data_IF_118622176510
#
_entry.id   IF_118622176510
#
_cell.length_a   1.000
_cell.length_b   1.000
_cell.length_c   1.000
_cell.angle_alpha   90.00
_cell.angle_beta   90.00
_cell.angle_gamma   90.00
#
_symmetry.space_group_name_H-M   'P 1'
#
loop_
_entity.id
_entity.type
_entity.pdbx_description
1 polymer ?
#
# COMPACT_ATOMS: atom_id res chain seq x y z
N UNK A 1 -25.55 -48.51 8.40
CA UNK A 1 -24.68 -48.14 7.62
C UNK A 1 -24.55 -46.62 7.66
N UNK A 2 -23.34 -46.11 8.15
CA UNK A 2 -22.97 -44.63 7.97
C UNK A 2 -22.54 -44.15 6.68
N UNK A 3 -23.25 -43.09 6.39
CA UNK A 3 -22.64 -42.52 5.19
C UNK A 3 -21.28 -42.35 4.91
N UNK A 4 -20.49 -42.46 3.60
CA UNK A 4 -19.33 -42.03 3.92
C UNK A 4 -19.20 -40.27 4.21
N UNK A 5 -17.97 -39.92 4.71
CA UNK A 5 -17.55 -38.57 4.87
C UNK A 5 -17.61 -37.95 3.61
N UNK A 6 -18.40 -36.64 3.59
CA UNK A 6 -18.37 -36.24 2.40
C UNK A 6 -16.76 -35.18 1.82
N UNK A 7 -16.19 -35.23 0.70
CA UNK A 7 -15.15 -34.98 0.34
C UNK A 7 -14.77 -33.10 0.42
N UNK A 8 -14.27 -32.66 1.80
CA UNK A 8 -14.13 -31.63 2.16
C UNK A 8 -13.03 -30.69 1.27
N UNK A 9 -13.75 -30.07 -0.06
CA UNK A 9 -12.99 -29.04 -1.28
C UNK A 9 -12.63 -28.42 -0.96
N UNK A 10 -11.01 -27.97 -0.49
CA UNK A 10 -10.45 -27.22 -0.40
C UNK A 10 -9.94 -26.28 -0.69
N UNK A 11 -10.94 -24.88 -0.71
CA UNK A 11 -11.03 -23.76 -1.26
C UNK A 11 -9.50 -23.15 -1.53
N UNK A 12 -8.47 -22.92 -2.19
CA UNK A 12 -7.18 -22.34 -1.95
C UNK A 12 -7.30 -21.03 -1.40
N UNK A 13 -6.69 -20.65 -0.68
CA UNK A 13 -7.21 -19.57 0.11
C UNK A 13 -6.63 -17.99 -0.79
N UNK A 14 -7.73 -17.97 -1.47
CA UNK A 14 -6.98 -16.72 -2.86
C UNK A 14 -7.09 -15.23 -1.52
N UNK A 15 -8.00 -15.54 -0.62
CA UNK A 15 -8.91 -14.39 0.25
C UNK A 15 -6.87 -13.68 1.04
N UNK A 16 -6.58 -14.64 1.13
CA UNK A 16 -5.56 -14.03 2.36
C UNK A 16 -4.73 -13.40 1.05
N UNK A 17 -3.82 -14.25 -0.03
CA UNK A 17 -3.47 -13.30 -1.06
C UNK A 17 -3.96 -11.95 -1.51
N UNK A 18 -5.30 -11.88 -1.65
CA UNK A 18 -5.54 -10.21 -2.10
C UNK A 18 -5.42 -9.56 -0.74
N UNK A 19 -5.90 -9.73 0.27
CA UNK A 19 -5.44 -9.08 1.91
C UNK A 19 -3.88 -8.69 1.54
N UNK A 20 -2.96 -9.61 1.43
CA UNK A 20 -1.71 -9.12 1.15
C UNK A 20 -1.36 -8.05 0.09
N UNK A 21 -1.94 -8.40 -0.91
CA UNK A 21 -1.88 -7.62 -2.16
C UNK A 21 -2.31 -6.30 -2.10
N UNK A 22 -3.45 -5.94 -1.12
CA UNK A 22 -4.28 -4.99 -0.87
C UNK A 22 -3.24 -3.86 0.35
N UNK A 23 -2.27 -4.61 1.14
CA UNK A 23 -1.58 -4.27 2.15
C UNK A 23 -0.34 -4.01 1.23
N UNK A 24 0.30 -4.30 0.91
CA UNK A 24 1.43 -3.94 -0.11
C UNK A 24 0.89 -2.80 -1.30
N UNK A 25 0.06 -2.35 -1.75
CA UNK A 25 -0.50 -1.11 -2.26
C UNK A 25 -0.69 -0.09 -1.45
N UNK A 26 -1.45 -0.41 -0.59
CA UNK A 26 -1.90 0.70 0.36
C UNK A 26 -0.39 1.22 1.38
N UNK A 27 0.61 0.37 1.81
CA UNK A 27 1.74 0.69 2.44
C UNK A 27 2.62 1.80 1.19
N UNK A 28 2.78 1.36 -0.08
CA UNK A 28 3.53 1.97 -1.34
C UNK A 28 2.88 2.94 -1.85
N UNK A 29 1.51 3.22 -1.95
CA UNK A 29 0.93 4.53 -2.18
C UNK A 29 0.43 5.58 -1.21
N UNK A 30 0.67 4.76 0.40
CA UNK A 30 0.76 6.05 1.68
C UNK A 30 1.00 7.43 1.49
N UNK A 31 2.66 7.19 1.30
CA UNK A 31 3.47 8.44 0.90
C UNK A 31 3.28 9.78 -0.27
N UNK A 32 2.62 8.54 -1.13
CA UNK A 32 1.93 9.20 -2.63
C UNK A 32 0.72 10.14 -1.95
N UNK A 33 -0.13 9.46 -1.21
CA UNK A 33 -1.28 10.24 -0.89
C UNK A 33 -1.08 11.38 -0.12
N UNK A 34 -0.05 11.48 0.66
CA UNK A 34 0.43 12.20 1.59
C UNK A 34 1.01 13.54 0.76
N UNK A 35 1.70 13.44 -0.31
CA UNK A 35 2.28 14.28 -1.38
C UNK A 35 1.49 15.18 -1.75
N UNK A 36 0.41 14.52 -2.48
CA UNK A 36 -0.63 14.28 -3.11
C UNK A 36 -1.41 15.36 -2.50
N UNK A 37 -1.73 14.92 -1.79
CA UNK A 37 -2.71 16.06 -0.62
C UNK A 37 -2.15 17.26 -0.03
N UNK A 38 -0.94 17.22 0.13
CA UNK A 38 0.06 18.49 0.39
C UNK A 38 -0.01 19.66 -0.73
N UNK A 39 0.07 19.00 -1.89
CA UNK A 39 -0.01 19.96 -3.02
C UNK A 39 -1.15 20.31 -3.25
N UNK A 40 -2.26 19.76 -3.56
CA UNK A 40 -3.48 20.18 -3.48
C UNK A 40 -3.83 21.24 -2.77
N UNK A 41 -3.49 20.93 -0.66
CA UNK A 41 -3.91 22.20 -0.37
C UNK A 41 -3.48 23.39 -0.27
N UNK A 42 -1.81 23.18 -0.66
CA UNK A 42 -0.78 24.71 -0.38
C UNK A 42 -1.48 25.15 -2.13
N UNK A 43 -1.97 24.36 -3.47
CA UNK A 43 -1.68 25.59 -4.50
C UNK A 43 -3.62 25.88 -4.34
N UNK A 44 -4.47 25.32 -3.40
CA UNK A 44 -5.70 25.79 -3.54
C UNK A 44 -5.79 27.09 -2.39
N UNK A 45 -4.47 27.53 -1.62
CA UNK A 45 -4.74 28.14 -0.64
C UNK A 45 -3.30 29.16 -1.34
N UNK A 46 -2.57 29.00 -2.25
CA UNK A 46 -1.29 29.73 -2.65
C UNK A 46 -0.12 29.69 -1.25
N UNK A 47 0.20 28.75 -0.73
CA UNK A 47 0.65 28.41 0.21
C UNK A 47 2.12 28.08 -0.27
N UNK A 48 3.32 28.69 0.36
CA UNK A 48 4.54 27.79 0.25
C UNK A 48 4.65 26.65 0.81
N UNK A 49 5.63 25.64 0.18
CA UNK A 49 5.63 24.46 0.56
C UNK A 49 7.00 24.23 0.47
N UNK A 50 7.76 23.68 1.71
CA UNK A 50 9.65 23.53 0.63
C UNK A 50 9.80 22.24 1.85
N UNK A 51 10.86 21.68 1.60
CA UNK A 51 11.29 20.53 2.01
C UNK A 51 12.44 21.01 3.50
N UNK A 52 12.74 22.12 3.25
CA UNK A 52 13.96 22.66 4.17
C UNK A 52 13.76 23.52 5.03
N UNK A 53 12.59 23.97 5.55
CA UNK A 53 11.84 24.81 6.23
C UNK A 53 10.46 24.83 6.67
N UNK A 54 9.71 24.86 7.38
CA UNK A 54 8.59 25.26 7.91
C UNK A 54 8.04 26.43 7.31
N UNK A 55 7.05 27.02 6.38
CA UNK A 55 6.32 28.03 6.40
C UNK A 55 4.96 27.92 6.68
N UNK A 56 4.32 29.00 7.52
CA UNK A 56 2.93 29.48 7.89
C UNK A 56 2.35 29.53 6.83
N UNK A 57 1.65 28.52 6.81
CA UNK A 57 -0.06 28.96 6.70
C UNK A 57 -1.13 28.51 6.78
N UNK A 58 -1.80 29.79 6.97
CA UNK A 58 -3.32 30.52 7.66
C UNK A 58 -4.21 30.26 6.83
N UNK A 59 -5.06 29.17 7.19
CA UNK A 59 -6.07 28.63 6.47
C UNK A 59 -6.96 28.76 7.53
N UNK A 60 -8.26 29.57 7.25
CA UNK A 60 -9.43 30.35 8.07
C UNK A 60 -8.85 30.38 9.51
N UNK A 61 -8.08 31.01 9.63
CA UNK A 61 -7.34 31.44 11.12
C UNK A 61 -6.82 30.86 11.71
N UNK A 62 -6.62 29.12 11.25
CA UNK A 62 -5.07 27.83 11.66
C UNK A 62 -3.95 27.98 10.93
N UNK A 63 -2.97 27.49 11.63
CA UNK A 63 -1.79 27.44 10.86
C UNK A 63 -1.59 25.84 10.31
N UNK A 64 -1.65 25.46 9.42
CA UNK A 64 -1.24 24.05 8.77
C UNK A 64 0.05 24.48 8.26
N UNK A 65 0.69 25.01 8.78
CA UNK A 65 2.29 24.90 7.65
C UNK A 65 2.90 23.80 8.08
N UNK A 66 3.34 23.36 9.63
CA UNK A 66 3.97 22.42 10.08
C UNK A 66 2.88 21.14 9.60
N UNK A 67 1.40 21.16 9.48
CA UNK A 67 0.86 20.27 9.16
C UNK A 67 1.72 19.55 7.50
N UNK A 68 1.20 20.66 6.46
CA UNK A 68 2.22 20.47 4.53
C UNK A 68 3.41 20.07 4.87
N UNK A 69 4.17 20.73 5.94
CA UNK A 69 5.71 20.32 5.65
C UNK A 69 5.68 19.13 6.15
N UNK A 70 5.31 18.63 6.89
CA UNK A 70 4.91 16.39 7.98
C UNK A 70 4.64 16.33 6.21
N UNK A 71 3.42 16.41 5.75
CA UNK A 71 3.15 15.56 4.50
C UNK A 71 3.72 15.93 3.42
N UNK A 72 4.94 17.25 3.35
CA UNK A 72 6.10 17.03 2.10
C UNK A 72 7.06 16.39 2.22
N UNK A 73 7.79 16.36 3.47
CA UNK A 73 8.91 15.40 4.22
C UNK A 73 8.47 13.82 4.33
N UNK A 74 7.06 13.66 4.03
CA UNK A 74 6.79 12.24 4.17
C UNK A 74 6.90 11.83 2.75
N UNK A 75 6.31 12.43 1.85
CA UNK A 75 7.28 12.28 0.53
C UNK A 75 9.03 11.66 0.16
N UNK A 76 9.69 11.98 1.05
CA UNK A 76 10.85 10.68 1.17
C UNK A 76 10.52 9.77 1.59
N UNK A 77 9.63 9.27 2.16
CA UNK A 77 9.28 7.68 2.25
C UNK A 77 9.00 7.12 1.08
N UNK A 78 8.84 7.64 -0.21
CA UNK A 78 8.48 7.18 -1.33
C UNK A 78 9.75 6.47 -1.64
N UNK A 79 10.69 7.24 -1.60
CA UNK A 79 12.10 6.53 -2.11
C UNK A 79 12.27 5.05 -1.45
N UNK A 80 11.55 5.08 -0.68
CA UNK A 80 12.47 3.17 0.64
C UNK A 80 10.45 2.89 0.13
N UNK A 81 9.95 3.19 0.25
CA UNK A 81 8.11 2.36 0.16
C UNK A 81 8.09 2.57 -1.22
N UNK A 82 8.16 3.06 -2.22
CA UNK A 82 8.22 2.25 -3.45
C UNK A 82 9.01 1.11 -3.79
N UNK A 83 10.58 1.26 -4.11
CA UNK A 83 11.59 -0.17 -4.10
C UNK A 83 10.69 -0.99 -3.03
N UNK A 84 10.53 -0.90 -1.99
CA UNK A 84 9.94 -1.49 -1.13
C UNK A 84 8.25 -2.36 -1.59
N UNK A 85 8.01 -1.66 -1.85
CA UNK A 85 6.52 -2.55 -2.54
C UNK A 85 6.17 -3.15 -3.43
N UNK A 86 7.50 -2.65 -4.66
CA UNK A 86 7.98 -3.29 -5.96
C UNK A 86 8.58 -4.65 -5.34
N UNK A 87 9.25 -4.71 -4.27
CA UNK A 87 10.44 -5.92 -4.33
C UNK A 87 9.01 -7.19 -3.53
N UNK A 88 8.21 -6.49 -2.26
CA UNK A 88 7.31 -6.90 -1.63
C UNK A 88 5.65 -7.91 -2.81
N UNK A 89 5.81 -6.69 -4.28
CA UNK A 89 5.03 -7.73 -5.30
C UNK A 89 5.32 -8.81 -5.99
N UNK A 90 6.82 -8.47 -6.20
CA UNK A 90 7.33 -9.74 -6.61
C UNK A 90 7.68 -11.00 -5.91
N UNK A 91 7.78 -10.56 -4.87
CA UNK A 91 7.91 -11.86 -3.77
C UNK A 91 6.29 -12.95 -3.71
N UNK A 92 5.68 -11.70 -3.66
CA UNK A 92 4.00 -11.77 -3.50
C UNK A 92 3.73 -12.93 -5.01
N UNK A 93 4.24 -12.24 -5.75
CA UNK A 93 4.22 -13.18 -6.91
C UNK A 93 4.94 -14.67 -7.45
N UNK A 94 5.58 -14.37 -6.85
CA UNK A 94 6.22 -16.03 -6.85
C UNK A 94 5.69 -16.70 -6.07
N UNK A 95 5.83 -16.71 -4.78
CA UNK A 95 5.03 -17.16 -3.76
C UNK A 95 3.41 -17.86 -4.77
N UNK A 96 2.56 -16.84 -5.08
CA UNK A 96 1.93 -17.34 -6.09
C UNK A 96 1.83 -18.26 -7.17
N UNK A 97 2.56 -18.01 -7.39
CA UNK A 97 3.28 -19.05 -8.68
C UNK A 97 3.22 -20.34 -8.33
N UNK A 98 4.16 -20.39 -7.57
CA UNK A 98 4.90 -21.46 -6.74
C UNK A 98 3.94 -22.05 -5.95
N UNK A 99 2.93 -21.81 -5.44
CA UNK A 99 1.96 -22.30 -4.28
C UNK A 99 0.90 -22.71 -5.40
N UNK A 100 0.98 -22.37 -6.36
CA UNK A 100 -0.07 -22.78 -8.03
C UNK A 100 0.19 -23.75 -8.80
N UNK A 101 1.63 -23.57 -8.72
CA UNK A 101 2.26 -24.62 -9.57
C UNK A 101 2.09 -25.96 -8.30
N UNK A 102 2.28 -26.08 -7.74
CA UNK A 102 2.96 -27.24 -6.44
C UNK A 102 1.52 -28.04 -6.75
N UNK A 103 0.05 -26.62 -6.13
CA UNK A 103 -1.23 -27.40 -6.37
C UNK A 103 -1.38 -27.97 -7.37
N UNK A 104 -1.22 -27.77 -8.67
CA UNK A 104 -1.18 -28.17 -9.99
C UNK A 104 -0.91 -29.81 -10.16
N UNK A 105 0.35 -29.68 -9.62
CA UNK A 105 1.08 -31.05 -9.52
C UNK A 105 0.51 -31.81 -8.87
N UNK A 106 -0.03 -31.69 -7.30
CA UNK A 106 -0.65 -33.03 -6.75
C UNK A 106 -1.61 -33.27 -6.92
N UNK A 107 -2.64 -32.66 -8.13
CA UNK A 107 -4.14 -33.69 -8.40
C UNK A 107 -3.66 -33.58 -9.96
N UNK A 108 -2.51 -34.43 -9.97
CA UNK A 108 -2.15 -34.88 -11.44
C UNK A 108 -1.62 -36.16 -11.78
N UNK A 109 -1.30 -36.36 -10.25
CA UNK A 109 -1.29 -37.96 -9.77
C UNK A 109 -2.38 -38.80 -9.07
#
# INVERSE_FOLDING_TARGET
MEPPPLPTKKRFPWIFYWIVLALIILVALAPLGSVVTCGVIANAHGCHVDEGSVHPCIINGKDYGQLLYTLGVAGWLMLVTLPAGVFAFMIWLIVLVFHRASWRRRFSS
#
